data_IF_196653736320
#
_entry.id   IF_196653736320
#
_cell.length_a   1.000
_cell.length_b   1.000
_cell.length_c   1.000
_cell.angle_alpha   90.00
_cell.angle_beta   90.00
_cell.angle_gamma   90.00
#
_symmetry.space_group_name_H-M   'P 1'
#
loop_
_entity.id
_entity.type
_entity.pdbx_description
1 polymer ?
#
# COMPACT_ATOMS: atom_id res chain seq x y z
N UNK A 1 4.68 -9.08 -14.22
CA UNK A 1 4.80 -7.78 -14.14
C UNK A 1 5.60 -7.00 -14.38
N UNK A 2 5.79 -6.07 -15.15
CA UNK A 2 7.34 -5.21 -15.45
C UNK A 2 7.25 -4.15 -14.92
N UNK A 3 7.89 -3.38 -13.70
CA UNK A 3 8.32 -2.16 -13.55
C UNK A 3 9.34 -1.61 -13.54
N UNK A 4 9.56 -0.68 -13.20
CA UNK A 4 10.95 0.39 -12.89
C UNK A 4 10.93 0.48 -11.63
N UNK A 5 9.81 0.53 -10.78
CA UNK A 5 10.12 0.20 -9.55
C UNK A 5 10.99 -0.79 -8.57
N UNK A 6 11.93 -0.66 -8.13
CA UNK A 6 12.57 -1.24 -7.48
C UNK A 6 12.30 -2.14 -6.42
N UNK A 7 11.09 -1.57 -5.56
CA UNK A 7 10.65 -2.24 -3.99
C UNK A 7 9.06 -2.68 -4.60
N UNK A 8 8.72 -4.16 -4.12
CA UNK A 8 7.93 -4.58 -4.32
C UNK A 8 7.87 -5.32 -3.15
N UNK A 9 7.11 -5.29 -2.48
CA UNK A 9 6.43 -5.74 -1.18
C UNK A 9 5.75 -6.67 -0.90
N UNK A 10 4.75 -8.10 -0.82
CA UNK A 10 4.16 -8.75 -0.21
C UNK A 10 3.23 -8.31 0.81
N UNK A 11 1.90 -7.87 0.31
CA UNK A 11 1.31 -7.47 2.21
C UNK A 11 -0.10 -8.23 1.59
N UNK A 12 -0.71 -8.04 2.92
CA UNK A 12 -2.37 -7.88 3.49
C UNK A 12 -2.87 -6.73 3.81
N UNK A 13 -4.26 -6.22 3.40
CA UNK A 13 -5.07 -5.23 3.91
C UNK A 13 -5.52 -5.66 5.14
N UNK A 14 -5.14 -4.94 5.96
CA UNK A 14 -5.50 -5.19 6.82
C UNK A 14 -6.86 -4.05 7.86
N UNK A 15 -7.12 -3.11 6.82
CA UNK A 15 -8.07 -1.82 6.83
C UNK A 15 -8.22 -1.01 5.73
N UNK A 16 -9.48 -0.67 5.60
CA UNK A 16 -9.49 0.33 4.46
C UNK A 16 -10.78 1.59 5.13
N UNK A 17 -10.08 2.48 5.17
CA UNK A 17 -11.17 3.75 5.85
C UNK A 17 -11.16 4.53 4.41
N UNK A 18 -12.49 4.81 4.07
CA UNK A 18 -12.76 5.30 2.42
C UNK A 18 -13.62 6.81 2.76
N UNK A 19 -12.69 8.04 2.49
CA UNK A 19 -13.51 8.76 2.73
C UNK A 19 -14.48 9.55 1.01
N UNK A 20 -14.36 10.72 1.06
CA UNK A 20 -15.17 10.90 -0.57
C UNK A 20 -14.66 10.59 -1.90
N UNK A 21 -13.18 10.76 -1.74
CA UNK A 21 -12.30 10.76 -2.84
C UNK A 21 -11.06 10.15 -2.72
N UNK A 22 -11.26 9.57 -1.74
CA UNK A 22 -9.62 8.85 -1.70
C UNK A 22 -10.28 7.63 -0.54
N UNK A 23 -8.93 6.72 -0.17
CA UNK A 23 -9.22 5.60 0.79
C UNK A 23 -7.65 5.49 0.82
N UNK A 24 -7.49 5.20 2.59
CA UNK A 24 -6.47 4.85 3.19
C UNK A 24 -6.23 3.49 3.74
N UNK A 25 -5.37 2.77 2.98
CA UNK A 25 -5.25 1.12 3.50
C UNK A 25 -4.14 1.07 3.88
N UNK A 26 -4.54 0.12 4.91
CA UNK A 26 -3.33 0.05 6.18
C UNK A 26 -3.26 -1.37 5.51
N UNK A 27 -1.73 -1.66 5.62
CA UNK A 27 -1.39 -3.29 4.91
C UNK A 27 -0.04 -3.66 6.27
N UNK A 28 -0.24 -5.21 6.67
CA UNK A 28 0.86 -5.72 6.81
C UNK A 28 1.59 -6.53 5.94
N UNK A 29 2.39 -5.98 6.22
CA UNK A 29 3.78 -6.77 5.11
C UNK A 29 5.06 -7.40 6.15
N UNK A 30 5.02 -8.50 6.21
CA UNK A 30 5.84 -8.88 7.23
C UNK A 30 5.55 -8.69 8.80
N UNK A 31 4.76 -7.91 8.87
CA UNK A 31 4.76 -7.37 10.58
C UNK A 31 5.15 -5.74 10.24
N UNK A 32 5.34 -5.32 9.14
CA UNK A 32 5.74 -4.13 9.14
C UNK A 32 4.22 -3.23 8.62
N UNK A 33 3.87 -2.31 9.43
CA UNK A 33 2.35 -1.72 9.26
C UNK A 33 3.15 -0.28 8.01
N UNK A 34 2.57 -0.81 6.78
CA UNK A 34 1.95 0.37 5.43
C UNK A 34 1.34 0.91 5.70
N UNK A 35 0.78 2.01 4.51
CA UNK A 35 -0.11 2.76 4.36
C UNK A 35 -0.11 2.97 3.12
N UNK A 36 -0.95 2.73 2.02
CA UNK A 36 -1.03 3.56 1.06
C UNK A 36 -2.83 4.45 1.15
N UNK A 37 -2.27 5.64 -0.13
CA UNK A 37 -3.78 6.35 -0.01
C UNK A 37 -3.67 6.31 -1.31
N UNK A 38 -5.25 6.09 -1.78
CA UNK A 38 -5.13 5.48 -3.44
C UNK A 38 -6.55 6.32 -3.48
N UNK A 39 -6.93 6.12 -4.60
CA UNK A 39 -8.49 6.98 -5.15
C UNK A 39 -9.42 5.70 -4.75
N UNK A 40 -11.00 6.14 -4.21
CA UNK A 40 -11.85 5.34 -4.45
C UNK A 40 -12.15 4.34 -5.47
N UNK A 41 -12.00 5.09 -6.74
CA UNK A 41 -11.98 4.19 -7.91
C UNK A 41 -10.97 3.09 -7.99
N UNK A 42 -9.66 3.14 -7.19
CA UNK A 42 -8.49 2.01 -7.60
C UNK A 42 -8.92 0.92 -6.66
N UNK A 43 -9.43 1.47 -5.35
CA UNK A 43 -9.84 0.78 -4.20
C UNK A 43 -10.93 -0.08 -5.28
N UNK A 44 -12.13 0.36 -5.23
CA UNK A 44 -13.06 -0.87 -6.00
C UNK A 44 -12.77 -1.43 -7.45
N UNK A 45 -11.70 -0.66 -8.21
CA UNK A 45 -11.26 -1.32 -9.16
C UNK A 45 -10.67 -2.32 -9.03
N UNK A 46 -9.46 -2.63 -8.16
CA UNK A 46 -8.71 -3.84 -7.26
C UNK A 46 -9.16 -4.45 -6.46
N UNK A 47 -11.02 -4.19 -6.44
CA UNK A 47 -11.97 -5.51 -5.26
C UNK A 47 -11.09 -5.10 -4.12
N UNK A 48 -10.82 -4.39 -2.96
CA UNK A 48 -9.84 -4.23 -2.12
C UNK A 48 -10.69 -4.55 -0.84
N UNK A 49 -10.51 -5.27 -0.13
CA UNK A 49 -11.15 -5.61 1.12
C UNK A 49 -9.97 -6.03 2.61
N UNK A 50 -10.35 -6.44 3.84
CA UNK A 50 -9.30 -6.56 4.92
C UNK A 50 -9.29 -7.99 4.59
N UNK A 51 -8.34 -8.67 4.07
CA UNK A 51 -7.28 -10.01 4.17
C UNK A 51 -7.11 -10.32 2.60
N UNK A 52 -7.63 -9.18 1.44
CA UNK A 52 -6.80 -9.36 0.38
C UNK A 52 -5.29 -8.94 0.17
N UNK A 53 -4.96 -9.89 -0.78
CA UNK A 53 -3.50 -10.19 -0.61
C UNK A 53 -3.06 -9.38 -2.00
N UNK A 54 -2.07 -8.08 -2.04
CA UNK A 54 -1.72 -7.18 -2.31
C UNK A 54 0.46 -7.13 -2.96
N UNK A 55 0.34 -6.60 -3.93
CA UNK A 55 2.07 -6.10 -3.67
C UNK A 55 2.03 -4.85 -3.44
N UNK A 56 2.90 -4.32 -2.09
CA UNK A 56 2.88 -2.51 -2.48
C UNK A 56 4.55 -2.47 -3.01
N UNK A 57 4.25 -1.61 -4.05
CA UNK A 57 4.98 -1.22 -4.98
C UNK A 57 5.27 0.46 -4.35
N UNK A 58 6.63 0.38 -4.38
CA UNK A 58 7.34 2.23 -3.82
C UNK A 58 8.69 2.33 -4.66
N UNK A 59 8.34 3.27 -5.23
CA UNK A 59 9.59 4.10 -6.27
C UNK A 59 10.80 4.31 -5.28
N UNK A 60 11.98 4.32 -5.73
CA UNK A 60 13.26 4.04 -4.80
C UNK A 60 13.18 5.33 -4.47
N UNK A 61 13.15 6.68 -5.44
CA UNK A 61 12.70 7.75 -5.37
C UNK A 61 12.34 8.25 -3.97
N UNK A 62 10.79 7.56 -3.68
CA UNK A 62 10.36 7.96 -2.78
C UNK A 62 10.61 7.38 -1.45
N UNK A 63 11.68 6.68 -0.98
CA UNK A 63 12.26 5.99 0.32
C UNK A 63 12.77 6.52 0.96
N UNK A 64 12.32 7.08 2.13
CA UNK A 64 12.94 8.16 3.09
C UNK A 64 13.95 7.27 3.98
N UNK A 65 15.03 7.78 4.32
CA UNK A 65 15.43 6.92 5.72
C UNK A 65 15.79 7.79 6.45
N UNK A 66 16.11 7.60 8.04
CA UNK A 66 16.44 7.69 8.99
C UNK A 66 17.15 7.18 10.10
N UNK A 67 17.76 7.53 10.87
CA UNK A 67 18.76 6.78 12.14
C UNK A 67 18.25 7.22 13.41
N UNK A 68 18.27 6.60 14.52
CA UNK A 68 18.05 6.72 15.72
C UNK A 68 18.66 7.93 16.24
N UNK A 69 19.38 8.84 15.81
CA UNK A 69 19.86 9.56 16.09
C UNK A 69 20.82 11.05 15.08
#
# INVERSE_FOLDING_TARGET
MKLSARNQIPATVTAITAGEATANVELNAGGVRLVASITIEAANELKLNPGSQVTAIIKASDVILATAD
#
